data_IF_600991007046
#
_entry.id   IF_600991007046
#
_cell.length_a   1.000
_cell.length_b   1.000
_cell.length_c   1.000
_cell.angle_alpha   90.00
_cell.angle_beta   90.00
_cell.angle_gamma   90.00
#
_symmetry.space_group_name_H-M   'P 1'
#
loop_
_entity.id
_entity.type
_entity.pdbx_description
1 polymer ?
#
# COMPACT_ATOMS: atom_id res chain seq x y z
N UNK A 1 -12.40 -23.86 7.89
CA UNK A 1 -10.90 -22.61 8.70
C UNK A 1 -10.33 -21.88 7.38
N UNK A 2 -9.50 -23.07 6.66
CA UNK A 2 -8.54 -22.88 5.63
C UNK A 2 -9.05 -21.94 4.77
N UNK A 3 -10.21 -22.33 4.04
CA UNK A 3 -10.98 -21.78 2.95
C UNK A 3 -11.61 -20.38 3.43
N UNK A 4 -12.02 -20.09 4.72
CA UNK A 4 -12.36 -18.81 5.39
C UNK A 4 -10.83 -17.73 5.82
N UNK A 5 -10.10 -18.24 5.65
CA UNK A 5 -8.91 -17.16 6.14
C UNK A 5 -8.26 -16.39 4.83
N UNK A 6 -8.27 -17.08 3.55
CA UNK A 6 -7.76 -17.25 1.99
C UNK A 6 -9.19 -16.32 1.51
N UNK A 7 -10.37 -16.38 1.49
CA UNK A 7 -11.19 -15.40 1.78
C UNK A 7 -11.17 -13.88 2.38
N UNK A 8 -10.70 -14.48 3.57
CA UNK A 8 -10.65 -12.84 4.46
C UNK A 8 -9.19 -11.83 3.72
N UNK A 9 -8.04 -12.94 3.41
CA UNK A 9 -6.99 -12.30 2.82
C UNK A 9 -6.65 -11.47 1.54
N UNK A 10 -7.85 -12.33 0.59
CA UNK A 10 -8.18 -12.07 -0.45
C UNK A 10 -9.13 -10.78 -0.37
N UNK A 11 -9.79 -10.76 0.28
CA UNK A 11 -10.92 -9.34 0.39
C UNK A 11 -9.94 -8.01 0.98
N UNK A 12 -9.17 -8.66 1.92
CA UNK A 12 -8.20 -7.53 2.48
C UNK A 12 -7.07 -7.07 1.94
N UNK A 13 -6.42 -8.27 0.98
CA UNK A 13 -5.34 -7.60 -0.10
C UNK A 13 -6.33 -6.58 -1.09
N UNK A 14 -7.62 -6.79 -1.51
CA UNK A 14 -8.12 -6.43 -2.30
C UNK A 14 -8.09 -4.94 -1.91
N UNK A 15 -9.15 -4.77 -1.05
CA UNK A 15 -9.53 -3.84 0.15
C UNK A 15 -8.12 -2.70 -0.10
N UNK A 16 -6.90 -3.11 -0.01
CA UNK A 16 -5.73 -2.26 0.26
C UNK A 16 -5.29 -1.49 -1.17
N UNK A 17 -4.99 -2.87 -2.41
CA UNK A 17 -5.05 -2.55 -3.56
C UNK A 17 -5.84 -1.12 -4.10
N UNK A 18 -7.17 -1.23 -3.79
CA UNK A 18 -8.34 -0.10 -4.46
C UNK A 18 -7.92 1.06 -3.39
N UNK A 19 -7.41 0.76 -2.14
CA UNK A 19 -7.41 2.02 -1.47
C UNK A 19 -6.23 3.01 -1.74
N UNK A 20 -5.04 2.35 -2.29
CA UNK A 20 -3.90 2.69 -3.00
C UNK A 20 -4.56 3.84 -4.03
N UNK A 21 -5.39 2.79 -5.00
CA UNK A 21 -5.25 3.63 -6.28
C UNK A 21 -6.52 4.63 -5.82
N UNK A 22 -7.20 4.87 -5.09
CA UNK A 22 -8.34 5.90 -4.21
C UNK A 22 -7.36 7.16 -3.97
N UNK A 23 -6.30 6.68 -2.94
CA UNK A 23 -5.35 8.00 -2.67
C UNK A 23 -4.70 8.38 -3.44
N UNK A 24 -4.15 7.78 -4.14
CA UNK A 24 -2.92 7.91 -5.85
C UNK A 24 -3.70 8.97 -6.51
N UNK A 25 -5.15 8.65 -6.78
CA UNK A 25 -6.05 9.50 -7.34
C UNK A 25 -6.37 10.67 -6.89
N UNK A 26 -6.74 10.75 -5.15
CA UNK A 26 -6.71 11.56 -4.48
C UNK A 26 -5.67 12.88 -4.60
N UNK A 27 -4.43 12.30 -4.64
CA UNK A 27 -3.32 13.11 -4.93
C UNK A 27 -2.82 13.67 -6.04
N UNK A 28 -3.59 13.22 -6.94
CA UNK A 28 -3.58 13.80 -8.27
C UNK A 28 -4.47 14.63 -8.41
N UNK A 29 -5.93 14.53 -8.27
CA UNK A 29 -7.01 15.56 -8.40
C UNK A 29 -7.06 16.90 -7.69
N UNK A 30 -6.99 15.96 -6.01
CA UNK A 30 -7.09 17.29 -4.96
C UNK A 30 -5.94 17.19 -3.62
N UNK A 31 -4.89 17.58 -4.36
CA UNK A 31 -3.84 17.52 -3.86
C UNK A 31 -3.69 17.99 -2.28
N UNK A 32 -4.08 19.11 -2.10
CA UNK A 32 -4.38 19.85 -0.93
C UNK A 32 -5.00 18.76 0.08
N UNK A 33 -6.21 18.72 -0.48
CA UNK A 33 -7.41 18.06 -0.03
C UNK A 33 -6.49 16.50 1.00
N UNK A 34 -5.82 16.30 0.03
CA UNK A 34 -5.00 14.64 0.10
C UNK A 34 -3.68 14.58 0.80
N UNK A 35 -2.88 15.82 1.09
CA UNK A 35 -1.94 15.88 1.99
C UNK A 35 -2.55 16.20 3.29
N UNK A 36 -3.37 17.18 3.57
CA UNK A 36 -3.91 17.45 4.69
C UNK A 36 -5.02 16.14 5.45
N UNK A 37 -5.20 14.50 4.25
CA UNK A 37 -5.49 13.81 5.11
C UNK A 37 -4.60 12.98 5.27
N UNK A 38 -3.47 13.17 4.77
CA UNK A 38 -1.91 12.26 4.96
C UNK A 38 -1.41 12.51 5.98
N UNK A 39 -1.48 13.82 7.05
CA UNK A 39 -0.83 14.46 7.99
C UNK A 39 0.43 15.41 7.99
N UNK A 40 0.51 15.81 6.68
CA UNK A 40 1.15 16.75 6.70
C UNK A 40 0.47 17.93 5.83
N UNK A 41 0.89 19.32 6.00
CA UNK A 41 0.99 20.43 5.98
C UNK A 41 2.02 21.11 5.54
N UNK A 42 2.31 21.36 3.83
CA UNK A 42 3.32 22.16 3.34
C UNK A 42 2.81 23.55 2.71
N UNK A 43 3.56 24.55 2.84
CA UNK A 43 3.56 25.78 1.94
C UNK A 43 4.02 25.45 0.49
N UNK A 44 2.72 25.04 -0.34
CA UNK A 44 3.18 24.43 -2.11
C UNK A 44 3.33 26.12 -2.53
N UNK A 45 2.60 27.21 -2.08
CA UNK A 45 2.14 28.08 -2.88
C UNK A 45 1.51 27.33 -4.56
N UNK A 46 0.95 26.92 -4.65
CA UNK A 46 0.51 25.67 -6.11
C UNK A 46 1.48 25.52 -6.54
N UNK A 47 2.74 24.97 -5.82
CA UNK A 47 3.37 24.17 -6.72
C UNK A 47 3.19 22.64 -6.52
N UNK A 48 2.51 21.53 -6.59
CA UNK A 48 1.88 20.77 -6.70
C UNK A 48 3.14 19.18 -6.91
N UNK A 49 3.72 19.41 -7.30
CA UNK A 49 4.77 18.51 -8.56
C UNK A 49 5.04 17.48 -7.34
N UNK A 50 5.84 17.31 -5.80
CA UNK A 50 6.05 16.64 -5.21
C UNK A 50 4.44 15.42 -4.91
N UNK A 51 3.56 16.38 -4.75
CA UNK A 51 1.81 15.51 -4.84
C UNK A 51 1.62 14.54 -5.66
N UNK A 52 1.74 14.80 -7.20
CA UNK A 52 1.81 13.92 -8.15
C UNK A 52 2.71 13.52 -8.48
N UNK A 53 3.92 13.46 -8.03
CA UNK A 53 4.83 12.00 -7.76
C UNK A 53 4.12 11.36 -6.43
N UNK A 54 3.91 11.45 -5.68
CA UNK A 54 3.38 10.55 -4.50
C UNK A 54 2.37 10.38 -4.98
N UNK A 55 1.57 10.55 -5.85
CA UNK A 55 0.29 10.28 -6.17
C UNK A 55 -0.33 9.08 -7.64
N UNK A 56 1.05 9.13 -8.47
CA UNK A 56 0.74 8.59 -9.34
C UNK A 56 1.91 6.79 -9.06
N UNK A 57 2.63 7.36 -7.66
CA UNK A 57 3.46 6.14 -7.48
C UNK A 57 2.43 5.18 -6.53
N UNK A 58 1.54 5.69 -5.81
CA UNK A 58 0.45 5.23 -4.73
C UNK A 58 -0.51 4.41 -5.57
N UNK A 59 -1.25 5.12 -6.65
CA UNK A 59 -1.80 4.40 -7.94
C UNK A 59 -1.32 3.67 -8.70
N UNK A 60 -0.10 3.78 -8.82
CA UNK A 60 0.43 2.37 -9.89
C UNK A 60 0.97 0.91 -8.29
N UNK A 61 1.25 1.47 -7.44
CA UNK A 61 1.69 0.63 -6.25
C UNK A 61 -0.37 -0.62 -6.06
N UNK A 62 -0.78 0.42 -6.26
CA UNK A 62 -2.39 -0.05 -5.89
C UNK A 62 -2.68 -1.10 -7.26
N UNK A 63 -2.51 -0.38 -8.44
CA UNK A 63 -2.74 -1.23 -9.66
C UNK A 63 -1.90 -2.78 -9.73
N UNK A 64 -0.70 -2.58 -9.52
CA UNK A 64 0.33 -4.16 -9.17
C UNK A 64 -0.12 -4.86 -7.93
N UNK A 65 -0.84 -4.65 -7.11
CA UNK A 65 -0.90 -5.32 -6.07
C UNK A 65 -2.31 -5.94 -6.52
N UNK A 66 -3.25 -4.99 -7.49
CA UNK A 66 -4.54 -5.64 -7.57
C UNK A 66 -4.17 -6.37 -8.72
N UNK A 67 -3.49 -6.46 -9.67
CA UNK A 67 -2.51 -7.04 -10.92
C UNK A 67 -1.86 -8.47 -10.78
N UNK A 68 -1.42 -8.33 -9.48
CA UNK A 68 -1.01 -9.81 -8.84
C UNK A 68 -1.92 -10.32 -7.97
N UNK A 69 -2.57 -10.04 -7.65
CA UNK A 69 -3.61 -10.59 -7.03
C UNK A 69 -4.77 -11.26 -7.74
N UNK A 70 -5.34 -11.24 -8.89
CA UNK A 70 -6.17 -11.19 -9.50
C UNK A 70 -5.32 -12.08 -11.03
N UNK A 71 -4.42 -12.71 -11.18
CA UNK A 71 -3.88 -12.47 -11.80
C UNK A 71 -3.63 -14.46 -11.00
N UNK A 72 -3.25 -14.24 -9.75
CA UNK A 72 -3.03 -15.55 -8.87
C UNK A 72 -1.52 -15.25 -8.50
N UNK A 73 -0.62 -14.74 -9.01
CA UNK A 73 0.69 -14.91 -8.84
C UNK A 73 1.32 -13.97 -7.03
N UNK A 74 0.67 -15.59 -6.39
CA UNK A 74 0.72 -15.35 -4.96
C UNK A 74 2.36 -14.86 -4.53
N UNK A 75 3.22 -14.98 -4.81
CA UNK A 75 4.77 -15.25 -4.45
C UNK A 75 4.98 -13.97 -4.86
N UNK A 76 4.95 -13.38 -6.09
CA UNK A 76 5.32 -11.80 -6.66
C UNK A 76 4.27 -10.92 -5.78
N UNK A 77 3.29 -11.24 -5.54
CA UNK A 77 1.86 -10.38 -4.56
C UNK A 77 2.53 -10.66 -3.06
N UNK A 78 3.18 -11.59 -2.56
CA UNK A 78 3.72 -11.88 -1.24
C UNK A 78 4.54 -11.13 -0.94
N UNK A 79 6.21 -10.99 -2.19
CA UNK A 79 6.99 -9.77 -2.28
C UNK A 79 7.01 -8.34 -2.51
N UNK A 80 6.05 -8.26 -3.23
CA UNK A 80 5.95 -6.98 -3.39
C UNK A 80 5.19 -6.26 -1.92
N UNK A 81 4.00 -6.97 -1.17
CA UNK A 81 3.51 -6.59 0.14
C UNK A 81 4.64 -6.36 0.98
N UNK A 82 5.26 -7.35 1.04
CA UNK A 82 6.50 -7.16 2.41
C UNK A 82 7.44 -6.19 1.73
N UNK A 83 7.79 -6.11 0.90
CA UNK A 83 8.85 -4.66 0.34
C UNK A 83 8.37 -3.19 -0.27
N UNK A 84 6.92 -3.27 -0.19
CA UNK A 84 6.36 -2.10 -0.22
C UNK A 84 5.72 -1.97 0.88
N UNK A 85 5.56 -2.33 2.15
CA UNK A 85 5.26 -2.22 3.40
C UNK A 85 6.51 -1.13 3.89
N UNK A 86 7.40 -0.59 3.43
CA UNK A 86 8.62 -0.12 3.66
C UNK A 86 7.83 1.57 3.67
N UNK A 87 7.19 1.53 2.69
CA UNK A 87 6.21 2.86 2.09
C UNK A 87 5.65 3.99 3.56
N UNK A 88 4.75 3.17 3.83
CA UNK A 88 4.07 3.40 5.15
C UNK A 88 4.39 3.66 6.13
N UNK A 89 5.88 2.83 6.05
CA UNK A 89 6.90 2.92 7.64
C UNK A 89 7.60 4.29 7.25
N UNK A 90 7.91 4.61 6.19
CA UNK A 90 8.47 5.62 5.90
C UNK A 90 7.32 6.84 5.93
N UNK A 91 6.30 6.68 5.40
CA UNK A 91 5.26 7.85 5.69
C UNK A 91 4.60 8.20 7.05
N UNK A 92 4.68 6.98 8.27
CA UNK A 92 4.35 6.77 9.37
C UNK A 92 5.57 8.02 9.96
N UNK A 93 6.57 7.60 9.94
CA UNK A 93 7.88 7.69 10.66
C UNK A 93 8.29 9.91 10.40
N UNK A 94 7.47 10.19 8.66
CA UNK A 94 7.47 12.03 7.45
C UNK A 94 6.37 11.73 8.91
N UNK A 95 5.43 11.73 9.20
CA UNK A 95 4.14 12.27 9.67
C UNK A 95 4.36 12.57 11.15
N UNK A 96 4.75 11.87 12.00
CA UNK A 96 5.38 11.71 13.21
C UNK A 96 6.15 12.75 13.53
N UNK A 97 6.93 12.96 12.40
CA UNK A 97 7.96 14.11 12.91
C UNK A 97 7.71 15.26 12.00
N UNK A 98 6.23 15.16 11.64
CA UNK A 98 5.83 16.58 11.09
C UNK A 98 4.96 17.58 11.95
N UNK A 99 5.50 18.90 11.94
CA UNK A 99 4.91 19.86 12.66
C UNK A 99 3.49 19.79 12.87
N UNK A 100 3.27 19.98 14.43
CA UNK A 100 1.52 20.17 14.93
C UNK A 100 0.33 18.22 14.25
N UNK A 101 1.18 17.49 13.90
CA UNK A 101 0.54 16.67 13.44
C UNK A 101 -0.60 15.82 14.42
N UNK A 102 -1.45 15.12 14.21
CA UNK A 102 -2.58 14.44 14.96
C UNK A 102 -2.32 12.92 15.24
N UNK A 103 -1.99 12.79 16.51
CA UNK A 103 -2.10 11.34 16.32
C UNK A 103 -3.45 10.47 15.54
N UNK A 104 -4.18 10.91 15.70
CA UNK A 104 -5.66 10.17 14.84
C UNK A 104 -4.86 10.09 13.33
N UNK A 105 -4.49 11.00 12.56
CA UNK A 105 -3.55 11.02 11.30
C UNK A 105 -2.38 9.77 11.20
N UNK A 106 -1.78 9.24 12.41
CA UNK A 106 -0.83 8.04 12.05
C UNK A 106 -1.46 6.81 12.18
N UNK A 107 -2.72 6.85 12.43
CA UNK A 107 -3.90 5.20 12.52
C UNK A 107 -3.46 4.93 11.10
N UNK A 108 -3.94 5.45 10.03
CA UNK A 108 -3.94 4.64 8.25
C UNK A 108 -2.86 4.43 7.98
N UNK A 109 -1.35 5.11 8.28
CA UNK A 109 -0.02 4.31 8.19
C UNK A 109 0.39 2.90 9.23
N UNK A 110 -0.23 2.84 10.38
CA UNK A 110 0.07 2.03 11.56
C UNK A 110 -0.72 0.33 10.44
N UNK A 111 -1.92 1.00 10.25
CA UNK A 111 -2.93 -0.21 9.84
C UNK A 111 -2.38 -0.06 8.49
N UNK A 112 -1.81 0.32 7.04
CA UNK A 112 -1.02 0.16 6.18
C UNK A 112 0.14 -0.88 6.06
N UNK A 113 0.96 -0.48 7.45
CA UNK A 113 1.71 -1.61 7.50
C UNK A 113 1.80 -3.10 7.93
N UNK A 114 0.85 -2.80 9.08
CA UNK A 114 0.10 -4.10 9.32
C UNK A 114 -0.10 -5.16 8.33
N UNK A 115 -1.42 -4.87 7.49
CA UNK A 115 -2.01 -5.24 6.47
C UNK A 115 -0.55 -5.62 5.44
N UNK A 116 0.02 -4.38 4.87
CA UNK A 116 1.51 -5.12 4.37
C UNK A 116 2.27 -6.31 4.75
N UNK A 117 2.71 -6.50 6.07
CA UNK A 117 3.26 -7.21 6.56
C UNK A 117 2.48 -8.87 7.04
N UNK A 118 1.25 -8.78 7.60
CA UNK A 118 -0.02 -9.53 7.69
C UNK A 118 -0.15 -10.55 5.90
N UNK A 119 -0.49 -9.45 4.96
CA UNK A 119 -1.00 -10.52 4.24
C UNK A 119 0.58 -11.27 3.44
N UNK A 120 1.65 -9.82 3.40
CA UNK A 120 2.41 -10.25 2.59
C UNK A 120 3.37 -11.83 3.19
N UNK A 121 3.29 -11.98 4.73
CA UNK A 121 3.94 -12.91 5.17
C UNK A 121 2.31 -14.28 4.88
N UNK A 122 1.05 -14.26 4.78
CA UNK A 122 0.24 -15.01 4.46
C UNK A 122 0.31 -15.49 2.98
N UNK A 123 0.42 -14.68 1.79
CA UNK A 123 1.10 -15.05 0.68
C UNK A 123 2.02 -16.17 0.64
N UNK A 124 3.02 -15.49 1.26
CA UNK A 124 4.31 -16.28 1.39
C UNK A 124 4.38 -17.50 1.62
N UNK A 125 3.95 -17.52 2.78
CA UNK A 125 3.37 -18.91 3.41
C UNK A 125 2.56 -20.08 2.93
N UNK A 126 1.87 -19.45 2.23
CA UNK A 126 0.56 -20.24 1.56
C UNK A 126 0.67 -20.32 -0.26
N UNK A 127 2.13 -19.60 -0.52
CA UNK A 127 2.12 -19.40 -1.94
C UNK A 127 2.45 -21.14 -2.34
N UNK A 128 1.94 -21.79 -3.19
CA UNK A 128 2.47 -22.96 -3.80
C UNK A 128 4.22 -22.68 -3.86
N UNK A 129 4.77 -24.25 -3.79
CA UNK A 129 5.82 -24.45 -4.19
C UNK A 129 6.21 -24.37 -5.76
N UNK A 130 6.94 -22.89 -6.18
CA UNK A 130 7.59 -23.49 -7.72
C UNK A 130 7.76 -24.83 -7.73
N UNK A 131 7.34 -26.21 -8.70
CA UNK A 131 7.86 -27.08 -8.83
C UNK A 131 9.25 -26.65 -9.96
N UNK A 132 10.24 -26.14 -9.70
CA UNK A 132 11.65 -25.95 -10.66
C UNK A 132 11.68 -26.86 -11.59
N UNK A 133 10.93 -27.29 -12.99
CA UNK A 133 11.48 -27.84 -14.20
C UNK A 133 12.56 -27.40 -14.20
N UNK A 134 13.54 -27.30 -13.96
CA UNK A 134 15.26 -26.91 -14.28
C UNK A 134 15.28 -28.30 -15.51
N UNK A 135 14.63 -28.10 -16.47
CA UNK A 135 15.16 -28.85 -18.25
C UNK A 135 15.73 -27.24 -18.64
N UNK A 136 17.34 -27.50 -18.61
CA UNK A 136 18.40 -26.54 -18.80
C UNK A 136 18.14 -25.58 -20.13
#
# INVERSE_FOLDING_TARGET
>A
MKKTNAVIAFGLTFITGALLIFIGARFLLLPDVAEHAFGIQTVTGNDFAFHYIKGIRDLSAGMAILALLLTRTQRGLAILLLTASLVPVADFLIVLHAPGHLTAQLYPHVTAIVLGLVLGCYYLFTAPKSVTHVAL
#
